data_IF_248013136349
#
_entry.id   IF_248013136349
#
_cell.length_a   1.000
_cell.length_b   1.000
_cell.length_c   1.000
_cell.angle_alpha   90.00
_cell.angle_beta   90.00
_cell.angle_gamma   90.00
#
_symmetry.space_group_name_H-M   'P 1'
#
loop_
_entity.id
_entity.type
_entity.pdbx_description
1 polymer ?
#
# COMPACT_ATOMS: atom_id res chain seq x y z
N UNK A 1 15.82 -9.51 -27.79
CA UNK A 1 14.92 -10.06 -27.43
C UNK A 1 13.91 -8.79 -27.18
N UNK A 2 13.19 -8.03 -27.95
CA UNK A 2 12.48 -6.51 -27.44
C UNK A 2 11.18 -7.45 -27.03
N UNK A 3 10.98 -7.67 -25.31
CA UNK A 3 9.53 -7.81 -25.18
C UNK A 3 8.99 -6.23 -25.07
N UNK A 4 7.94 -6.26 -25.01
CA UNK A 4 6.85 -5.28 -25.43
C UNK A 4 6.12 -5.81 -23.86
N UNK A 5 5.95 -4.78 -23.11
CA UNK A 5 4.90 -5.27 -21.90
C UNK A 5 3.68 -4.53 -22.29
N UNK A 6 2.60 -4.89 -22.24
CA UNK A 6 1.15 -4.67 -22.13
C UNK A 6 0.73 -4.61 -20.54
N UNK A 7 -0.45 -3.66 -20.21
CA UNK A 7 -1.27 -4.82 -18.85
C UNK A 7 -2.17 -5.53 -19.10
N UNK A 8 -2.31 -6.03 -18.21
CA UNK A 8 -3.54 -7.41 -18.48
C UNK A 8 -4.54 -6.82 -17.86
N UNK A 9 -5.59 -7.43 -18.00
CA UNK A 9 -6.98 -7.06 -17.69
C UNK A 9 -7.20 -6.93 -16.11
N UNK A 10 -6.26 -7.41 -15.64
CA UNK A 10 -6.40 -7.12 -14.41
C UNK A 10 -5.44 -5.70 -14.04
N UNK A 11 -4.77 -5.41 -14.19
CA UNK A 11 -3.51 -4.40 -14.32
C UNK A 11 -4.76 -3.34 -14.80
N UNK A 12 -5.24 -3.44 -16.00
CA UNK A 12 -6.00 -2.19 -16.61
C UNK A 12 -7.05 -2.01 -15.60
N UNK A 13 -8.14 -2.83 -15.14
CA UNK A 13 -9.24 -2.73 -14.34
C UNK A 13 -8.32 -1.83 -13.10
N UNK A 14 -7.54 -2.13 -12.45
CA UNK A 14 -7.60 -1.79 -10.76
C UNK A 14 -5.96 -1.11 -10.88
N UNK A 15 -5.21 -0.99 -11.51
CA UNK A 15 -4.20 -0.07 -10.99
C UNK A 15 -3.81 1.18 -12.45
N UNK A 16 -4.82 1.26 -13.41
CA UNK A 16 -4.85 2.50 -14.34
C UNK A 16 -5.58 3.20 -13.37
N UNK A 17 -4.83 4.99 -13.42
CA UNK A 17 -5.13 5.68 -12.50
C UNK A 17 -6.83 6.02 -12.90
N UNK A 18 -6.95 6.27 -14.51
CA UNK A 18 -8.50 6.69 -14.70
C UNK A 18 -9.19 5.62 -14.99
N UNK A 19 -9.51 4.40 -14.43
CA UNK A 19 -10.21 3.25 -14.08
C UNK A 19 -11.60 4.09 -13.00
N UNK A 20 -12.79 3.93 -12.96
CA UNK A 20 -13.26 4.19 -11.94
C UNK A 20 -13.37 3.42 -10.76
N UNK A 21 -12.56 2.16 -11.15
CA UNK A 21 -12.64 0.89 -9.74
C UNK A 21 -10.74 1.42 -9.61
N UNK A 22 -10.22 1.92 -9.31
CA UNK A 22 -8.82 2.05 -9.41
C UNK A 22 -8.71 1.83 -7.90
N UNK A 23 -7.73 0.91 -7.75
CA UNK A 23 -7.15 0.93 -6.19
C UNK A 23 -5.68 1.46 -5.66
N UNK A 24 -5.28 2.07 -6.97
CA UNK A 24 -4.13 2.75 -6.52
C UNK A 24 -3.80 3.93 -5.41
N UNK A 25 -5.11 4.80 -4.68
CA UNK A 25 -5.14 5.36 -3.32
C UNK A 25 -4.74 3.93 -2.11
N UNK A 26 -5.77 3.04 -2.58
CA UNK A 26 -5.01 2.16 -1.42
C UNK A 26 -3.59 1.65 -1.41
N UNK A 27 -3.25 1.27 -2.58
CA UNK A 27 -2.00 0.71 -2.40
C UNK A 27 -1.26 1.78 -2.02
N UNK A 28 -1.22 3.34 -2.31
CA UNK A 28 -0.30 4.15 -1.42
C UNK A 28 -0.73 3.93 -0.58
N UNK A 29 -1.93 4.00 -0.25
CA UNK A 29 -2.17 4.04 1.52
C UNK A 29 -1.23 2.63 2.11
N UNK A 30 -1.33 2.09 1.75
CA UNK A 30 -0.62 0.91 2.11
C UNK A 30 0.91 0.90 2.37
N UNK A 31 1.54 0.83 1.04
CA UNK A 31 2.62 1.58 0.65
C UNK A 31 3.42 2.75 1.81
N UNK A 32 2.83 3.66 2.45
CA UNK A 32 3.20 4.88 3.07
C UNK A 32 2.76 4.42 4.32
N UNK A 33 1.58 3.89 5.29
CA UNK A 33 1.13 3.72 5.89
C UNK A 33 1.12 2.37 6.99
N UNK A 34 0.54 1.42 6.43
CA UNK A 34 0.18 0.00 6.69
C UNK A 34 1.62 -1.12 6.58
N UNK A 35 2.34 -0.78 5.71
CA UNK A 35 3.62 -1.55 5.64
C UNK A 35 4.38 -0.73 7.00
N UNK A 36 5.06 0.26 7.56
CA UNK A 36 5.33 0.82 8.28
C UNK A 36 4.98 0.23 9.54
N UNK A 37 3.39 0.66 9.19
CA UNK A 37 3.03 0.02 10.88
C UNK A 37 2.98 -1.66 10.49
N UNK A 38 3.05 -2.53 10.06
CA UNK A 38 3.34 -3.78 10.31
C UNK A 38 4.70 -3.81 10.81
N UNK A 39 6.07 -3.17 10.17
CA UNK A 39 7.01 -3.42 10.85
C UNK A 39 7.58 -2.74 12.09
N UNK A 40 6.39 -2.18 12.64
CA UNK A 40 6.08 -2.12 14.03
C UNK A 40 5.05 -2.60 15.34
N UNK A 41 5.17 -3.81 14.15
CA UNK A 41 4.00 -5.01 15.98
C UNK A 41 4.45 -5.08 16.52
N UNK A 42 5.61 -6.14 16.49
CA UNK A 42 6.37 -6.81 18.16
C UNK A 42 6.33 -5.46 18.70
N UNK A 43 6.48 -4.32 18.90
CA UNK A 43 6.81 -3.19 19.76
C UNK A 43 5.24 -3.08 20.14
N UNK A 44 4.21 -3.14 19.21
CA UNK A 44 2.95 -2.89 19.63
C UNK A 44 2.39 -4.08 19.81
N UNK A 45 2.68 -5.09 20.11
CA UNK A 45 2.55 -6.37 21.04
C UNK A 45 2.95 -6.09 22.36
N UNK A 46 4.17 -5.77 22.69
CA UNK A 46 5.22 -5.85 23.94
C UNK A 46 4.89 -4.80 24.82
N UNK A 47 3.93 -3.50 24.20
CA UNK A 47 3.67 -2.30 24.80
C UNK A 47 2.79 -2.14 24.74
N UNK A 48 1.75 -2.61 24.36
CA UNK A 48 0.27 -3.26 24.62
C UNK A 48 -0.50 -1.82 23.81
N UNK A 49 0.32 -0.99 22.90
CA UNK A 49 0.25 0.45 22.29
C UNK A 49 0.28 0.41 21.09
N UNK A 50 -0.83 1.12 20.29
CA UNK A 50 -0.76 1.57 18.57
C UNK A 50 -0.16 2.16 18.49
N UNK A 51 1.03 1.76 17.36
CA UNK A 51 2.02 2.65 16.67
C UNK A 51 1.67 3.92 16.09
N UNK A 52 0.46 4.02 15.83
CA UNK A 52 0.07 5.16 14.59
C UNK A 52 0.65 6.39 14.86
N UNK A 53 0.91 7.07 15.92
CA UNK A 53 1.41 8.11 16.15
C UNK A 53 2.90 8.46 15.43
N UNK A 54 3.34 7.94 15.72
CA UNK A 54 5.15 7.23 15.43
C UNK A 54 5.07 7.34 13.97
N UNK A 55 3.54 6.78 13.24
CA UNK A 55 3.91 6.26 11.48
C UNK A 55 3.14 7.81 11.00
N UNK A 56 2.30 7.80 11.06
CA UNK A 56 0.98 8.47 9.99
C UNK A 56 1.67 10.43 10.22
N UNK A 57 2.51 10.54 11.17
CA UNK A 57 2.83 12.35 11.29
C UNK A 57 3.92 12.75 10.99
N UNK A 58 3.98 12.16 9.56
CA UNK A 58 5.06 13.15 8.91
C UNK A 58 3.90 13.52 7.50
#
# INVERSE_FOLDING_TARGET
>A
INKKYSNTQLSDKYLVSTSPVTLNGYIDHNNQSSYLLWCKLRNAIQENTPQWQQILKQ
#
